data_IF_761466669177
#
_entry.id   IF_761466669177
#
_cell.length_a   1.000
_cell.length_b   1.000
_cell.length_c   1.000
_cell.angle_alpha   90.00
_cell.angle_beta   90.00
_cell.angle_gamma   90.00
#
_symmetry.space_group_name_H-M   'P 1'
#
loop_
_entity.id
_entity.type
_entity.pdbx_description
1 polymer ?
#
# COMPACT_ATOMS: atom_id res chain seq x y z
N UNK A 1 21.44 -10.12 -6.86
CA UNK A 1 21.14 -10.79 -5.57
C UNK A 1 20.80 -10.01 -4.58
N UNK A 2 19.20 -9.37 -4.13
CA UNK A 2 19.19 -8.66 -3.37
C UNK A 2 18.39 -9.01 -2.43
N UNK A 3 18.95 -9.54 -0.85
CA UNK A 3 18.77 -9.75 0.32
C UNK A 3 17.37 -9.31 1.06
N UNK A 4 16.34 -10.54 0.30
CA UNK A 4 15.04 -10.93 1.20
C UNK A 4 15.29 -11.32 2.48
N UNK A 5 15.39 -10.39 2.91
CA UNK A 5 16.09 -10.34 4.43
C UNK A 5 14.71 -10.31 5.54
N UNK A 6 13.87 -10.88 5.72
CA UNK A 6 12.64 -10.93 7.24
C UNK A 6 12.79 -9.43 7.72
N UNK A 7 12.37 -8.84 6.73
CA UNK A 7 12.87 -7.03 7.25
C UNK A 7 11.47 -6.40 8.14
N UNK A 8 10.33 -7.19 8.57
CA UNK A 8 9.40 -6.72 9.23
C UNK A 8 7.97 -7.94 10.00
N UNK A 9 8.78 -8.82 11.02
CA UNK A 9 7.44 -9.25 12.08
C UNK A 9 8.00 -8.71 13.66
N UNK A 10 8.85 -8.15 13.40
CA UNK A 10 8.67 -7.09 14.94
C UNK A 10 7.60 -6.47 15.23
N UNK A 11 7.91 -6.45 16.63
CA UNK A 11 6.66 -6.03 17.26
C UNK A 11 6.25 -4.27 17.23
N UNK A 12 7.53 -3.61 16.93
CA UNK A 12 7.33 -2.17 15.94
C UNK A 12 7.13 -2.06 14.61
N UNK A 13 7.79 -3.15 14.00
CA UNK A 13 6.76 -3.11 12.68
C UNK A 13 5.61 -2.98 12.82
N UNK A 14 4.85 -4.09 13.26
CA UNK A 14 3.08 -4.21 13.63
C UNK A 14 2.78 -3.08 14.39
N UNK A 15 3.29 -2.43 14.92
CA UNK A 15 2.50 -1.27 15.31
C UNK A 15 2.60 0.17 14.32
N UNK A 16 3.95 -0.14 13.77
CA UNK A 16 3.64 0.59 12.63
C UNK A 16 2.70 0.58 11.36
N UNK A 17 2.55 -0.42 11.10
CA UNK A 17 1.66 -0.82 10.16
C UNK A 17 -0.19 -0.82 10.48
N UNK A 18 -0.41 -0.88 11.76
CA UNK A 18 -1.82 -1.21 12.48
C UNK A 18 -2.19 0.45 12.45
N UNK A 19 -1.13 1.67 12.56
CA UNK A 19 -1.26 2.85 12.15
C UNK A 19 -1.62 3.30 11.05
N UNK A 20 -0.09 3.10 10.18
CA UNK A 20 -1.28 3.08 8.59
C UNK A 20 -2.70 3.32 7.44
N UNK A 21 -2.91 1.30 8.50
CA UNK A 21 -4.32 0.70 8.31
C UNK A 21 -5.36 1.80 9.06
N UNK A 22 -4.81 2.29 10.51
CA UNK A 22 -5.59 3.40 10.92
C UNK A 22 -5.76 4.81 9.68
N UNK A 23 -5.12 4.89 9.37
CA UNK A 23 -4.62 5.76 8.66
C UNK A 23 -5.92 6.17 7.16
N UNK A 24 -5.60 4.82 6.51
CA UNK A 24 -6.26 4.47 5.56
C UNK A 24 -7.91 4.31 5.47
N UNK A 25 -8.28 3.54 7.07
CA UNK A 25 -9.52 3.84 6.89
C UNK A 25 -10.24 5.11 7.91
N UNK A 26 -9.42 6.14 8.40
CA UNK A 26 -10.10 7.45 8.74
C UNK A 26 -10.21 7.89 7.49
N UNK A 27 -9.22 7.67 6.23
CA UNK A 27 -9.59 8.68 5.58
C UNK A 27 -10.75 8.82 4.29
N UNK A 28 -11.71 7.41 4.42
CA UNK A 28 -12.50 6.97 3.54
C UNK A 28 -13.65 7.74 4.84
N UNK A 29 -13.39 8.42 5.82
CA UNK A 29 -14.76 8.48 6.63
C UNK A 29 -15.45 7.28 7.26
N UNK A 30 -14.64 6.82 7.75
CA UNK A 30 -15.07 5.29 8.18
C UNK A 30 -14.16 5.24 9.87
N UNK A 31 -14.89 4.83 10.72
CA UNK A 31 -14.68 4.87 12.29
C UNK A 31 -12.55 3.48 12.08
N UNK A 32 -12.46 4.08 12.77
CA UNK A 32 -10.80 2.52 12.08
C UNK A 32 -11.00 1.77 13.66
N UNK A 33 -11.44 0.67 13.29
CA UNK A 33 -11.92 -0.25 14.35
C UNK A 33 -10.28 -1.01 14.60
N UNK A 34 -9.66 -0.31 15.45
CA UNK A 34 -8.29 -0.88 15.74
C UNK A 34 -7.85 -2.12 16.20
N UNK A 35 -9.10 -2.92 17.38
CA UNK A 35 -8.79 -4.09 17.90
C UNK A 35 -9.21 -5.46 16.58
N UNK A 36 -10.04 -4.52 15.24
CA UNK A 36 -9.90 -5.85 13.82
C UNK A 36 -8.88 -5.38 13.24
N UNK A 37 -8.08 -4.03 12.93
CA UNK A 37 -6.66 -3.70 12.54
C UNK A 37 -5.66 -4.48 12.90
N UNK A 38 -5.44 -4.40 14.21
CA UNK A 38 -4.81 -4.88 15.48
C UNK A 38 -5.10 -6.85 14.53
N UNK A 39 -5.94 -7.76 15.27
CA UNK A 39 -5.89 -8.59 15.08
C UNK A 39 -5.73 -9.30 13.88
N UNK A 40 -6.12 -8.51 12.68
CA UNK A 40 -5.77 -8.62 10.90
C UNK A 40 -4.53 -8.64 10.73
N UNK A 41 -3.48 -7.92 11.35
CA UNK A 41 -2.44 -7.52 11.28
C UNK A 41 -1.40 -8.86 12.02
N UNK A 42 -1.47 -9.05 13.03
CA UNK A 42 -1.17 -9.92 14.32
C UNK A 42 -1.75 -11.27 13.57
N UNK A 43 -2.74 -11.77 12.74
CA UNK A 43 -2.70 -12.92 11.95
C UNK A 43 -2.55 -13.00 10.45
N UNK A 44 -2.26 -12.20 10.53
CA UNK A 44 -1.23 -12.23 8.86
C UNK A 44 0.03 -12.56 9.18
N UNK A 45 0.90 -11.47 9.87
CA UNK A 45 2.26 -12.08 10.16
C UNK A 45 2.20 -13.29 11.02
N UNK A 46 1.12 -13.86 11.75
CA UNK A 46 1.68 -15.18 11.90
C UNK A 46 1.65 -16.01 10.99
N UNK A 47 0.67 -15.64 10.22
CA UNK A 47 0.30 -17.28 9.21
C UNK A 47 1.72 -17.02 7.60
N UNK A 48 2.18 -15.56 8.03
CA UNK A 48 3.47 -15.40 6.85
C UNK A 48 4.75 -15.96 7.39
N UNK A 49 4.77 -16.29 8.84
CA UNK A 49 5.82 -16.93 9.14
C UNK A 49 6.03 -18.05 9.54
N UNK A 50 4.70 -18.86 8.79
CA UNK A 50 4.87 -20.88 8.43
C UNK A 50 5.30 -20.50 7.23
N UNK A 51 5.93 -19.93 6.06
CA UNK A 51 5.36 -19.78 4.91
C UNK A 51 7.26 -20.02 4.69
N UNK A 52 7.74 -20.85 3.51
CA UNK A 52 8.85 -20.26 2.97
C UNK A 52 9.49 -19.33 2.48
N UNK A 53 8.28 -18.21 1.59
CA UNK A 53 8.65 -16.81 1.04
C UNK A 53 7.96 -16.09 1.98
N UNK A 54 8.21 -15.95 3.06
CA UNK A 54 8.03 -15.25 4.29
C UNK A 54 8.15 -13.26 3.93
N UNK A 55 7.29 -12.94 2.73
CA UNK A 55 7.96 -11.44 2.41
C UNK A 55 6.95 -10.92 2.98
N UNK A 56 7.65 -9.73 3.86
CA UNK A 56 6.54 -8.84 4.49
C UNK A 56 5.24 -8.06 3.33
N UNK A 57 5.37 -7.91 2.21
CA UNK A 57 4.10 -7.55 1.08
C UNK A 57 3.57 -8.80 1.46
N UNK A 58 3.62 -9.96 1.34
CA UNK A 58 2.34 -11.06 1.90
C UNK A 58 1.65 -10.88 2.70
N UNK A 59 2.10 -11.19 4.08
CA UNK A 59 1.72 -10.78 5.33
C UNK A 59 0.69 -9.35 5.12
N UNK A 60 1.31 -8.33 4.57
CA UNK A 60 0.63 -7.05 4.29
C UNK A 60 -0.76 -7.00 3.86
N UNK A 61 -0.30 -8.07 2.17
CA UNK A 61 -1.85 -7.74 1.65
C UNK A 61 -2.57 -8.69 2.18
N UNK A 62 -2.30 -9.75 3.13
CA UNK A 62 -3.28 -10.55 3.57
C UNK A 62 -4.59 -9.85 4.91
N UNK A 63 -3.53 -9.20 5.75
CA UNK A 63 -3.80 -7.97 6.35
C UNK A 63 -4.86 -7.27 5.88
N UNK A 64 -4.54 -6.77 4.97
CA UNK A 64 -5.29 -5.54 3.78
C UNK A 64 -6.80 -6.64 3.76
N UNK A 65 -6.52 -7.62 3.09
CA UNK A 65 -7.75 -8.45 2.59
C UNK A 65 -8.84 -8.87 3.80
N UNK A 66 -7.86 -9.39 4.91
CA UNK A 66 -8.76 -9.35 6.07
C UNK A 66 -10.06 -8.08 6.45
N UNK A 67 -9.36 -7.43 6.10
CA UNK A 67 -9.99 -6.09 6.65
C UNK A 67 -10.99 -5.43 5.36
N UNK A 68 -11.16 -5.98 4.65
CA UNK A 68 -11.69 -5.60 3.29
C UNK A 68 -11.32 -5.00 2.12
N UNK A 69 -9.91 -4.48 2.25
CA UNK A 69 -9.39 -3.68 1.15
C UNK A 69 -8.58 -5.08 0.25
N UNK A 70 -9.10 -3.83 -0.89
CA UNK A 70 -8.17 -4.62 -2.43
C UNK A 70 -6.63 -4.58 -2.28
N UNK A 71 -5.83 -5.18 -2.08
CA UNK A 71 -4.21 -4.90 -2.30
C UNK A 71 -3.50 -5.66 -3.28
N UNK A 72 -2.66 -5.54 -4.06
CA UNK A 72 -1.72 -6.22 -4.56
C UNK A 72 0.05 -5.77 -4.27
N UNK A 73 0.93 -6.55 -4.27
CA UNK A 73 2.11 -6.46 -4.40
C UNK A 73 2.71 -6.13 -5.66
N UNK A 74 3.09 -4.72 -5.70
CA UNK A 74 3.44 -3.65 -7.10
C UNK A 74 4.68 -3.76 -7.30
N UNK A 75 5.63 -4.07 -8.56
CA UNK A 75 7.14 -3.59 -8.28
C UNK A 75 7.04 -2.34 -9.37
N UNK A 76 7.60 -1.20 -9.21
CA UNK A 76 7.89 -0.22 -10.24
C UNK A 76 8.66 0.99 -9.63
N UNK A 77 9.04 1.43 -10.71
CA UNK A 77 9.65 2.75 -10.51
C UNK A 77 8.92 3.69 -10.02
N UNK A 78 9.31 5.23 -9.01
CA UNK A 78 8.66 5.99 -7.76
C UNK A 78 7.95 6.77 -8.88
N UNK A 79 8.20 7.23 -9.92
CA UNK A 79 7.01 8.23 -11.07
C UNK A 79 5.65 7.26 -10.65
N UNK A 80 5.56 6.31 -11.11
CA UNK A 80 5.06 5.24 -11.59
C UNK A 80 3.87 4.80 -10.03
N UNK A 81 4.67 4.58 -8.94
CA UNK A 81 3.90 4.57 -7.82
C UNK A 81 3.60 5.76 -7.21
N UNK A 82 4.54 6.89 -7.25
CA UNK A 82 3.57 8.92 -7.26
C UNK A 82 2.40 8.54 -7.96
N UNK A 83 2.37 8.36 -9.21
CA UNK A 83 0.79 8.54 -10.41
C UNK A 83 0.11 7.19 -9.53
N UNK A 84 0.23 6.38 -8.89
CA UNK A 84 -1.32 5.41 -8.50
C UNK A 84 -1.43 5.90 -7.06
N UNK A 85 -0.41 6.67 -6.03
CA UNK A 85 -0.95 6.66 -5.21
C UNK A 85 -1.16 8.33 -5.37
N UNK A 86 -1.45 9.41 -6.62
CA UNK A 86 -2.21 10.61 -6.92
C UNK A 86 -3.80 9.51 -7.39
N UNK A 87 -3.68 8.71 -8.19
CA UNK A 87 -4.83 8.18 -8.49
C UNK A 87 -5.90 7.75 -7.81
N UNK A 88 -5.52 7.91 -6.45
CA UNK A 88 -6.22 7.69 -5.27
C UNK A 88 -5.84 6.59 -4.22
N UNK A 89 -4.35 5.49 -4.80
CA UNK A 89 -4.24 4.49 -4.28
C UNK A 89 -3.47 4.91 -2.99
N UNK A 90 -3.35 3.96 -2.04
CA UNK A 90 -2.78 3.94 -0.52
C UNK A 90 -1.34 3.06 -0.98
N UNK A 91 -0.14 4.07 -1.35
CA UNK A 91 1.31 2.67 -1.52
C UNK A 91 1.79 2.99 -0.13
N UNK A 92 2.25 1.67 0.27
CA UNK A 92 2.51 0.97 1.25
C UNK A 92 3.97 0.55 0.82
N UNK A 93 5.46 1.02 1.39
CA UNK A 93 6.39 0.61 1.75
C UNK A 93 7.63 0.65 2.30
N UNK A 94 8.16 -0.23 2.25
CA UNK A 94 9.15 -0.76 3.80
C UNK A 94 10.60 -0.11 2.74
N UNK A 95 11.44 0.51 3.50
CA UNK A 95 12.60 1.02 2.99
C UNK A 95 13.79 0.63 4.12
N UNK A 96 14.65 0.03 3.82
CA UNK A 96 15.88 -1.05 5.49
C UNK A 96 16.28 0.57 4.85
N UNK A 97 16.84 0.50 6.80
CA UNK A 97 16.97 1.28 7.53
C UNK A 97 16.60 2.90 7.98
N UNK A 98 15.36 3.32 7.13
CA UNK A 98 14.08 4.37 6.87
C UNK A 98 12.96 3.96 7.46
N UNK A 99 12.59 2.49 7.48
CA UNK A 99 11.20 2.23 7.82
C UNK A 99 9.77 2.27 6.88
N UNK A 100 9.16 2.29 7.59
CA UNK A 100 7.59 2.18 6.77
C UNK A 100 6.92 3.41 6.21
N UNK A 101 6.69 3.87 4.96
CA UNK A 101 6.14 4.78 4.48
C UNK A 101 4.65 4.85 3.67
N UNK A 102 3.58 5.69 3.98
CA UNK A 102 2.21 5.34 3.32
C UNK A 102 2.09 6.70 2.54
N UNK A 103 1.74 6.46 0.98
CA UNK A 103 1.54 7.26 0.06
C UNK A 103 -0.06 7.64 -0.25
N UNK A 104 -0.37 8.57 -0.45
CA UNK A 104 -1.61 8.81 -0.67
C UNK A 104 -2.04 9.98 -1.25
N UNK A 105 -2.96 10.18 -2.25
CA UNK A 105 -3.03 11.61 -3.02
C UNK A 105 -4.03 12.94 -1.51
N UNK A 106 -3.97 13.71 -1.74
CA UNK A 106 -4.59 14.99 -1.04
C UNK A 106 -5.01 15.98 -1.93
N UNK A 107 -5.98 15.74 -2.83
CA UNK A 107 -6.56 16.49 -3.59
C UNK A 107 -5.71 17.21 -4.76
N UNK A 108 -6.30 17.73 -5.75
CA UNK A 108 -5.49 18.55 -6.68
C UNK A 108 -4.09 17.66 -7.19
N UNK A 109 -3.07 18.74 -6.68
CA UNK A 109 -1.34 18.25 -6.96
C UNK A 109 -0.67 18.16 -5.64
N UNK A 110 -1.60 17.88 -4.55
CA UNK A 110 -0.51 17.60 -3.46
C UNK A 110 -0.91 16.10 -2.85
N UNK A 111 -0.25 15.65 -2.37
CA UNK A 111 -0.12 13.80 -1.33
C UNK A 111 0.76 13.98 -0.18
N UNK A 112 -0.29 12.97 0.25
CA UNK A 112 0.95 12.69 2.47
C UNK A 112 1.49 12.09 1.75
N UNK A 113 2.56 12.24 2.78
CA UNK A 113 3.85 11.50 2.87
C UNK A 113 3.64 10.88 4.79
N UNK A 114 3.24 9.87 4.62
CA UNK A 114 3.32 9.17 6.46
C UNK A 114 3.84 8.29 7.07
N UNK A 115 4.89 8.55 8.19
CA UNK A 115 5.68 8.00 8.31
C UNK A 115 5.16 7.49 9.81
N UNK A 116 4.98 6.42 10.46
CA UNK A 116 4.95 6.07 11.92
C UNK A 116 5.95 6.65 13.06
N UNK A 117 6.95 6.84 12.71
CA UNK A 117 8.06 7.86 13.47
C UNK A 117 8.65 8.90 12.89
N UNK A 118 8.09 9.71 11.91
CA UNK A 118 8.45 10.87 11.51
C UNK A 118 8.65 11.97 12.46
N UNK A 119 8.99 12.83 12.68
CA UNK A 119 8.89 14.21 13.67
C UNK A 119 7.34 14.74 13.42
N UNK A 120 7.40 14.80 12.14
CA UNK A 120 5.67 14.97 11.64
C UNK A 120 5.47 13.65 10.69
N UNK A 121 4.19 12.87 11.40
CA UNK A 121 4.17 11.79 11.19
C UNK A 121 3.26 11.55 9.42
N UNK A 122 2.54 12.91 9.21
CA UNK A 122 1.54 13.14 8.19
C UNK A 122 2.50 14.29 8.00
N UNK A 123 2.67 14.35 6.29
CA UNK A 123 3.68 15.71 5.89
C UNK A 123 2.60 15.55 4.15
N UNK A 124 1.90 17.20 4.17
CA UNK A 124 1.70 17.12 3.31
C UNK A 124 2.75 17.31 1.94
N UNK A 125 3.16 16.87 0.41
CA UNK A 125 3.93 17.39 -0.01
C UNK A 125 3.52 17.33 -1.69
N UNK A 126 4.57 17.87 -2.73
CA UNK A 126 3.97 18.11 -4.13
C UNK A 126 4.90 16.14 -4.17
N UNK A 127 4.75 15.75 -5.31
CA UNK A 127 5.13 14.55 -6.29
C UNK A 127 6.57 14.58 -6.18
N UNK A 128 7.44 15.62 -6.73
CA UNK A 128 9.01 16.22 -6.86
C UNK A 128 9.52 15.92 -5.32
N UNK A 129 8.94 16.39 -4.30
CA UNK A 129 9.20 16.28 -2.65
C UNK A 129 9.18 14.89 -2.33
N UNK A 130 8.07 14.38 -2.57
CA UNK A 130 8.43 12.75 -2.33
C UNK A 130 9.21 12.05 -3.04
N UNK A 131 9.64 12.54 -4.33
CA UNK A 131 10.65 12.00 -4.72
C UNK A 131 12.17 12.26 -4.19
N UNK A 132 11.96 13.01 -4.40
CA UNK A 132 13.58 13.55 -3.84
C UNK A 132 13.60 13.36 -2.31
N UNK A 133 12.87 13.13 -1.52
CA UNK A 133 12.64 12.94 -0.15
C UNK A 133 12.94 10.62 0.51
N UNK A 134 12.71 10.22 -0.69
CA UNK A 134 12.52 8.77 -0.66
C UNK A 134 13.69 8.62 -1.49
N UNK A 135 14.41 9.42 -2.30
CA UNK A 135 15.50 8.82 -2.94
C UNK A 135 16.78 9.10 -2.44
N UNK A 136 16.74 10.23 -1.38
CA UNK A 136 17.55 11.04 -0.23
C UNK A 136 17.46 9.55 1.06
N UNK A 137 16.20 8.78 0.98
CA UNK A 137 15.97 7.85 2.17
C UNK A 137 16.71 6.51 1.58
N UNK A 138 17.54 6.56 0.30
CA UNK A 138 18.40 5.60 -0.67
C UNK A 138 17.88 3.98 -1.54
N UNK A 139 16.36 5.27 -2.04
CA UNK A 139 16.17 4.49 -2.89
C UNK A 139 16.83 4.94 -4.50
N UNK A 140 16.95 3.68 -4.97
CA UNK A 140 17.75 3.77 -6.41
C UNK A 140 16.60 2.74 -7.12
N UNK A 141 16.24 2.51 -8.10
CA UNK A 141 15.36 1.52 -8.88
C UNK A 141 14.11 1.19 -9.13
N UNK A 142 14.18 0.05 -8.77
CA UNK A 142 12.56 -0.83 -8.93
C UNK A 142 12.45 -0.79 -7.15
N UNK A 143 10.85 -0.24 -6.83
CA UNK A 143 10.47 -0.80 -5.29
C UNK A 143 9.16 -1.49 -5.34
N UNK A 144 9.43 -2.69 -4.72
CA UNK A 144 8.90 -3.72 -4.36
C UNK A 144 7.83 -2.91 -3.40
N UNK A 145 6.45 -2.84 -3.74
CA UNK A 145 5.49 -1.73 -2.39
C UNK A 145 4.30 -2.95 -2.12
N UNK A 146 3.26 -2.38 -1.41
CA UNK A 146 2.06 -2.81 -1.31
C UNK A 146 1.06 -1.57 -1.82
N UNK A 147 0.25 -2.19 -2.71
CA UNK A 147 -0.93 -1.14 -3.16
C UNK A 147 -2.26 -1.80 -2.59
N UNK A 148 -2.84 -0.36 -2.10
CA UNK A 148 -3.93 -0.66 -1.57
C UNK A 148 -4.84 0.28 -2.07
N UNK A 149 -6.24 -0.25 -2.33
CA UNK A 149 -7.51 0.74 -3.32
C UNK A 149 -8.48 1.06 -2.04
N UNK A 150 -7.89 2.06 -1.66
CA UNK A 150 -9.04 2.36 -0.85
C UNK A 150 -10.85 2.01 -1.03
N UNK A 151 -11.50 1.83 -0.59
CA UNK A 151 -12.80 1.24 -0.72
C UNK A 151 -13.59 2.39 -0.33
N UNK A 152 -14.67 2.83 -1.61
CA UNK A 152 -15.41 4.05 -1.26
C UNK A 152 -16.59 3.19 -0.18
N UNK A 153 -16.44 3.09 0.74
CA UNK A 153 -18.05 2.66 1.69
C UNK A 153 -18.86 3.50 1.17
N UNK A 154 -20.13 2.88 0.41
CA UNK A 154 -20.84 3.43 0.18
C UNK A 154 -21.64 4.70 0.66
N UNK A 155 -21.61 6.22 0.07
CA UNK A 155 -22.83 6.88 0.46
C UNK A 155 -23.73 6.30 0.29
N UNK A 156 -24.73 5.85 1.07
CA UNK A 156 -26.12 5.76 1.12
C UNK A 156 -26.68 6.38 0.24
N UNK A 157 -26.97 6.33 -1.47
CA UNK A 157 -27.71 6.88 -2.23
C UNK A 157 -28.28 6.23 -3.14
N UNK A 158 -29.50 5.72 -2.94
CA UNK A 158 -30.25 4.48 -3.88
C UNK A 158 -30.18 5.44 -5.09
N UNK A 159 -29.65 4.64 -6.21
CA UNK A 159 -29.87 5.22 -7.33
C UNK A 159 -29.39 3.61 -8.04
N UNK A 160 -30.24 2.96 -8.96
CA UNK A 160 -29.90 2.06 -9.96
C UNK A 160 -29.04 3.00 -11.00
N UNK A 161 -27.54 2.50 -11.53
CA UNK A 161 -27.61 2.09 -12.82
C UNK A 161 -26.40 1.18 -12.71
N UNK A 162 -26.61 0.55 -14.02
CA UNK A 162 -25.66 -0.27 -14.66
C UNK A 162 -24.13 0.22 -15.21
N UNK A 163 -23.48 0.39 -13.94
CA UNK A 163 -22.30 1.05 -14.32
C UNK A 163 -20.66 -0.22 -13.52
N UNK A 164 -20.43 -1.39 -14.21
CA UNK A 164 -19.04 -2.14 -13.89
C UNK A 164 -18.26 -1.18 -14.22
N UNK A 165 -17.82 -0.28 -13.03
CA UNK A 165 -16.91 0.63 -13.01
C UNK A 165 -15.38 -0.81 -12.38
N UNK A 166 -14.93 -1.00 -13.15
CA UNK A 166 -13.91 -2.20 -12.70
C UNK A 166 -12.64 -1.05 -11.98
N UNK A 167 -12.27 -1.77 -11.26
CA UNK A 167 -12.00 -0.80 -10.04
C UNK A 167 -10.28 -0.42 -11.06
N UNK A 168 -9.83 0.90 -10.75
CA UNK A 168 -8.46 1.32 -11.32
C UNK A 168 -7.11 0.27 -10.80
N UNK A 169 -7.22 -0.35 -9.76
CA UNK A 169 -6.51 -2.06 -9.83
C UNK A 169 -6.82 -2.98 -10.54
N UNK A 170 -8.03 -3.04 -11.03
CA UNK A 170 -8.64 -4.29 -11.52
C UNK A 170 -8.08 -3.78 -13.07
N UNK A 171 -8.34 -2.82 -13.41
CA UNK A 171 -8.34 -2.14 -14.49
C UNK A 171 -6.37 -2.36 -15.26
N UNK A 172 -5.62 -1.93 -14.06
CA UNK A 172 -4.30 -2.07 -13.90
C UNK A 172 -3.76 -3.71 -14.05
N UNK A 173 -4.52 -4.40 -13.39
CA UNK A 173 -4.77 -5.27 -13.64
C UNK A 173 -4.76 -6.30 -15.03
N UNK A 174 -5.82 -5.75 -15.83
CA UNK A 174 -5.64 -6.01 -16.90
C UNK A 174 -4.96 -5.92 -18.11
N UNK A 175 -4.20 -4.64 -17.72
CA UNK A 175 -2.96 -4.32 -18.69
C UNK A 175 -1.73 -5.14 -18.25
N UNK A 176 -1.80 -5.55 -17.40
CA UNK A 176 -0.04 -6.31 -16.67
C UNK A 176 -0.43 -8.06 -17.39
N UNK A 177 -1.64 -8.26 -17.36
CA UNK A 177 -2.12 -9.72 -17.67
C UNK A 177 -1.89 -9.64 -18.77
N UNK A 178 -1.84 -8.92 -20.06
CA UNK A 178 -1.86 -8.80 -21.52
C UNK A 178 -0.42 -8.62 -21.65
N UNK A 179 0.40 -8.42 -20.92
CA UNK A 179 1.83 -8.06 -21.60
C UNK A 179 2.67 -10.02 -20.74
N UNK A 180 2.04 -10.60 -19.53
CA UNK A 180 2.14 -11.90 -19.30
C UNK A 180 2.20 -12.84 -20.67
N UNK A 181 1.64 -12.69 -21.45
CA UNK A 181 1.29 -14.00 -22.53
C UNK A 181 1.84 -13.59 -23.68
N UNK A 182 2.99 -12.89 -23.82
CA UNK A 182 3.85 -12.46 -24.82
C UNK A 182 5.59 -12.96 -24.47
N UNK A 183 5.34 -13.31 -22.96
CA UNK A 183 6.86 -14.02 -22.47
C UNK A 183 6.50 -15.18 -22.35
N UNK A 184 5.70 -16.41 -23.16
CA UNK A 184 5.64 -17.23 -23.59
C UNK A 184 5.93 -17.67 -24.93
N UNK A 185 6.67 -17.00 -25.68
CA UNK A 185 7.07 -17.93 -27.19
C UNK A 185 8.28 -18.02 -27.14
N UNK A 186 8.19 -19.47 -28.08
CA UNK A 186 10.01 -19.90 -27.87
C UNK A 186 10.86 -19.37 -29.21
#
# INVERSE_FOLDING_TARGET
>A
MTASLAASTSETDLIDVCWMFEQITSRQGVHADRSAIRRSVDEGSRFAAELPDSTWCRWLTESATSLGFVARVVEGQLPELIGLARDGMSVMVHLPGCGWRLLTGHGGRRMLLMQPRGEQPIRTLRPGQISTQLQAAGFEGLLRCVVIEPQKIGAHGHHNDHDHHTSPLSRLISLMKAERTDIWVV
#
